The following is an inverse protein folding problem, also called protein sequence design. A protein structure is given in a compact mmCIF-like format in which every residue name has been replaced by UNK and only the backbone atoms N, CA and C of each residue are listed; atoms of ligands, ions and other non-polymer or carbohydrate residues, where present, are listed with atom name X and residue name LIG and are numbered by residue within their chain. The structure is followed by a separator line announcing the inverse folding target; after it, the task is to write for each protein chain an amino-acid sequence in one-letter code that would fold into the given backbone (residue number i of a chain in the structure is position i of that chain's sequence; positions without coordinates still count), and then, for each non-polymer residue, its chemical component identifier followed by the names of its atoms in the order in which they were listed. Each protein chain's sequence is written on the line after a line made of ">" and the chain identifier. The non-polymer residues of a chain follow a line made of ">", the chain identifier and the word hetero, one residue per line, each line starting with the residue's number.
data_IF_304536951876
#
_entry.id   IF_304536951876
#
_cell.length_a   1.000
_cell.length_b   1.000
_cell.length_c   1.000
_cell.angle_alpha   90.00
_cell.angle_beta   90.00
_cell.angle_gamma   90.00
#
_symmetry.space_group_name_H-M   'P 1'
#
loop_
_entity.id
_entity.type
_entity.pdbx_description
1 polymer ?
#
# COMPACT_ATOMS: atom_id res chain seq x y z
N UNK A 1 -0.71 -21.11 26.21
CA UNK A 1 -0.49 -21.84 24.56
C UNK A 1 -1.58 -20.79 24.53
N UNK A 2 -1.36 -19.80 23.33
CA UNK A 2 -1.89 -19.07 22.72
C UNK A 2 -2.77 -19.77 21.36
N UNK A 3 -4.50 -19.66 21.22
CA UNK A 3 -4.58 -20.24 20.23
C UNK A 3 -4.14 -19.34 18.81
N UNK A 4 -3.84 -20.37 17.84
CA UNK A 4 -3.03 -19.86 16.96
C UNK A 4 -4.54 -19.07 15.62
N UNK A 5 -5.38 -19.88 15.81
CA UNK A 5 -6.59 -19.84 14.62
C UNK A 5 -7.82 -19.54 15.45
N UNK A 6 -8.66 -18.88 15.32
CA UNK A 6 -9.80 -19.27 16.16
C UNK A 6 -10.80 -19.18 14.82
N UNK A 7 -11.87 -20.68 14.47
CA UNK A 7 -13.27 -20.41 13.56
C UNK A 7 -14.24 -19.86 14.18
N UNK A 8 -15.03 -19.34 12.77
CA UNK A 8 -16.61 -18.71 13.07
C UNK A 8 -17.17 -19.27 11.67
N UNK A 9 -18.29 -18.98 12.17
CA UNK A 9 -19.37 -19.25 10.78
C UNK A 9 -20.02 -17.85 10.60
N UNK A 10 -20.44 -17.58 9.09
CA UNK A 10 -21.41 -16.35 8.64
C UNK A 10 -21.93 -17.07 7.82
N UNK A 11 -22.98 -16.23 7.81
CA UNK A 11 -24.16 -16.56 7.13
C UNK A 11 -23.99 -15.70 5.68
N UNK A 12 -24.46 -16.19 4.43
CA UNK A 12 -24.27 -15.43 3.28
C UNK A 12 -25.21 -15.37 2.19
N UNK A 13 -25.68 -14.93 1.40
CA UNK A 13 -26.69 -15.35 0.40
C UNK A 13 -25.95 -16.14 -1.06
N UNK A 14 -26.00 -16.94 -0.96
CA UNK A 14 -25.85 -18.05 -1.94
C UNK A 14 -25.15 -17.15 -3.48
N UNK A 15 -26.13 -16.54 -3.86
CA UNK A 15 -25.29 -15.92 -4.91
C UNK A 15 -24.31 -14.67 -5.04
N UNK A 16 -24.45 -13.83 -3.93
CA UNK A 16 -23.13 -13.51 -3.27
C UNK A 16 -22.02 -14.13 -2.91
N UNK A 17 -22.09 -15.08 -2.42
CA UNK A 17 -20.82 -16.42 -2.24
C UNK A 17 -20.27 -16.67 -3.09
N UNK A 18 -21.40 -17.26 -5.03
CA UNK A 18 -20.82 -17.33 -5.45
C UNK A 18 -20.00 -16.52 -6.61
N UNK A 19 -20.04 -14.88 -6.66
CA UNK A 19 -19.76 -13.47 -7.15
C UNK A 19 -18.06 -13.81 -6.42
N UNK A 20 -18.45 -14.21 -4.81
CA UNK A 20 -17.29 -13.84 -4.32
C UNK A 20 -15.85 -14.95 -4.81
N UNK A 21 -16.97 -15.97 -4.52
CA UNK A 21 -15.64 -17.13 -5.20
C UNK A 21 -15.23 -16.87 -6.59
N UNK A 22 -15.86 -16.61 -7.28
CA UNK A 22 -15.15 -16.23 -8.95
C UNK A 22 -14.21 -15.37 -8.23
N UNK A 23 -14.49 -14.20 -8.00
CA UNK A 23 -13.45 -13.05 -7.91
C UNK A 23 -12.20 -13.75 -7.10
N UNK A 24 -12.61 -14.21 -5.63
CA UNK A 24 -11.46 -14.72 -4.72
C UNK A 24 -10.27 -15.34 -5.88
N UNK A 25 -10.78 -16.80 -7.02
CA UNK A 25 -10.29 -17.64 -7.80
C UNK A 25 -9.12 -16.46 -8.61
N UNK A 26 -9.99 -15.92 -9.17
CA UNK A 26 -9.28 -14.51 -10.42
C UNK A 26 -8.14 -13.94 -9.79
N UNK A 27 -8.37 -13.84 -8.79
CA UNK A 27 -7.07 -12.96 -7.67
C UNK A 27 -6.14 -13.87 -7.16
N UNK A 28 -6.45 -15.50 -7.48
CA UNK A 28 -5.07 -15.95 -7.00
C UNK A 28 -5.21 -17.09 -5.85
N UNK A 29 -6.80 -16.68 -5.01
CA UNK A 29 -6.61 -17.11 -3.63
C UNK A 29 -6.63 -18.43 -3.44
N UNK A 30 -6.22 -19.34 -2.79
CA UNK A 30 -6.19 -20.79 -2.20
C UNK A 30 -7.21 -21.55 -1.92
N UNK A 31 -7.91 -20.27 -0.99
CA UNK A 31 -9.52 -20.64 0.04
C UNK A 31 -10.06 -18.94 0.24
N UNK A 32 -11.57 -19.70 0.88
CA UNK A 32 -12.27 -18.37 1.24
C UNK A 32 -11.42 -17.98 2.38
N UNK A 33 -11.14 -18.54 3.36
CA UNK A 33 -10.70 -17.87 4.33
C UNK A 33 -9.57 -17.12 4.56
N UNK A 34 -8.59 -17.41 3.82
CA UNK A 34 -7.34 -16.26 3.14
C UNK A 34 -8.18 -14.74 2.58
N UNK A 35 -8.60 -15.14 1.65
CA UNK A 35 -9.79 -13.75 0.79
C UNK A 35 -10.38 -12.66 2.31
N UNK A 36 -11.17 -13.42 3.10
CA UNK A 36 -11.42 -13.59 4.03
C UNK A 36 -10.63 -12.50 5.18
N UNK A 37 -9.37 -12.64 5.32
CA UNK A 37 -8.19 -13.03 6.68
C UNK A 37 -8.35 -11.63 5.65
N UNK A 38 -7.66 -11.30 4.41
CA UNK A 38 -7.24 -9.97 4.17
C UNK A 38 -8.04 -9.00 3.87
N UNK A 39 -9.47 -9.11 3.52
CA UNK A 39 -10.68 -8.01 3.52
C UNK A 39 -10.50 -7.60 5.02
N UNK A 40 -10.42 -8.56 5.64
CA UNK A 40 -10.84 -7.78 7.34
C UNK A 40 -9.51 -7.03 7.84
N UNK A 41 -8.61 -7.63 7.07
CA UNK A 41 -7.26 -7.19 7.47
C UNK A 41 -7.03 -5.55 7.20
N UNK A 42 -7.31 -5.27 5.57
CA UNK A 42 -7.88 -4.40 4.86
C UNK A 42 -8.58 -3.25 5.55
N UNK A 43 -10.06 -4.11 6.06
CA UNK A 43 -10.74 -3.24 6.46
C UNK A 43 -10.28 -2.37 7.83
N UNK A 44 -9.42 -3.18 8.69
CA UNK A 44 -8.99 -2.83 9.86
C UNK A 44 -8.28 -1.88 9.54
N UNK A 45 -7.14 -1.28 8.75
CA UNK A 45 -6.14 -1.22 8.54
C UNK A 45 -6.69 0.25 7.78
N UNK A 46 -7.54 0.33 6.82
CA UNK A 46 -8.24 1.17 6.83
C UNK A 46 -8.96 2.17 7.62
N UNK A 47 -9.41 1.60 8.41
CA UNK A 47 -10.27 2.31 9.94
C UNK A 47 -9.18 2.95 10.19
N UNK A 48 -7.83 2.42 10.40
CA UNK A 48 -6.96 2.94 11.76
C UNK A 48 -6.05 4.08 10.97
N UNK A 49 -6.35 3.65 9.33
CA UNK A 49 -5.69 5.12 9.00
C UNK A 49 -6.11 6.09 8.61
N UNK A 50 -7.79 6.13 8.98
CA UNK A 50 -8.58 7.25 9.12
C UNK A 50 -8.00 8.00 10.27
N UNK A 51 -7.33 7.97 11.26
CA UNK A 51 -6.28 8.64 12.20
C UNK A 51 -5.09 8.94 11.88
N UNK A 52 -5.08 10.47 11.54
CA UNK A 52 -3.71 10.82 10.78
C UNK A 52 -2.44 10.85 11.69
N UNK A 53 -2.52 10.56 13.16
CA UNK A 53 -1.57 10.52 14.25
C UNK A 53 -1.49 9.40 14.06
N UNK A 54 -1.53 8.16 13.48
CA UNK A 54 -1.90 6.58 13.70
C UNK A 54 -0.19 6.40 12.91
N UNK A 55 0.44 5.59 13.63
CA UNK A 55 1.72 5.44 13.17
C UNK A 55 1.92 4.41 11.89
N UNK A 56 2.45 4.73 11.11
CA UNK A 56 2.47 3.97 9.62
C UNK A 56 3.59 3.66 8.85
N UNK A 57 3.63 2.39 8.35
CA UNK A 57 4.82 2.00 7.29
C UNK A 57 3.96 2.08 5.93
N UNK A 58 4.49 2.24 5.22
CA UNK A 58 3.81 2.54 3.52
C UNK A 58 4.90 2.32 2.22
N UNK A 59 4.46 2.32 1.21
CA UNK A 59 5.28 2.77 -0.20
C UNK A 59 4.59 3.60 -1.11
N UNK A 60 5.67 4.58 -1.33
CA UNK A 60 5.11 5.21 -2.58
C UNK A 60 5.71 5.04 -3.68
N UNK A 61 5.14 4.49 -5.23
CA UNK A 61 5.70 3.95 -6.23
C UNK A 61 5.48 5.25 -7.10
N UNK A 62 6.23 5.23 -8.63
CA UNK A 62 6.04 6.47 -8.94
C UNK A 62 6.63 5.92 -10.62
N UNK A 63 6.45 5.76 -11.77
CA UNK A 63 7.07 5.99 -12.78
C UNK A 63 6.99 7.42 -13.41
N UNK A 64 7.99 7.92 -14.18
CA UNK A 64 8.82 9.42 -14.25
C UNK A 64 9.79 9.53 -15.59
N UNK A 65 9.51 9.68 -16.40
CA UNK A 65 10.49 10.94 -17.83
C UNK A 65 11.42 11.25 -16.43
N UNK A 66 12.86 10.65 -16.90
CA UNK A 66 13.69 12.17 -15.97
C UNK A 66 14.44 12.78 -17.00
N UNK A 67 13.90 12.54 -18.34
CA UNK A 67 13.98 13.57 -19.60
C UNK A 67 13.51 15.16 -18.89
N UNK A 68 12.76 15.17 -18.45
CA UNK A 68 11.25 16.19 -18.30
C UNK A 68 11.80 17.12 -17.48
N UNK A 69 12.38 18.09 -17.94
CA UNK A 69 12.63 19.26 -17.10
C UNK A 69 13.65 19.29 -15.48
N UNK A 70 12.97 20.08 -14.78
CA UNK A 70 14.26 19.71 -12.93
C UNK A 70 13.05 18.65 -12.66
N UNK A 71 12.77 17.79 -12.90
CA UNK A 71 11.82 16.39 -12.25
C UNK A 71 12.43 16.19 -11.49
N UNK A 72 13.79 15.40 -11.82
CA UNK A 72 15.01 14.82 -10.56
C UNK A 72 15.33 15.87 -9.65
N UNK A 73 15.72 16.43 -9.75
CA UNK A 73 16.04 17.85 -8.75
C UNK A 73 14.64 18.05 -7.86
N UNK A 74 13.75 18.03 -8.35
CA UNK A 74 12.54 18.61 -7.75
C UNK A 74 12.74 17.15 -6.33
N UNK A 75 12.63 16.09 -6.63
CA UNK A 75 11.79 14.75 -6.37
C UNK A 75 13.38 14.68 -5.46
N UNK A 76 14.39 14.87 -5.68
CA UNK A 76 16.23 15.03 -5.00
C UNK A 76 15.45 16.08 -3.52
N UNK A 77 14.92 17.07 -3.88
CA UNK A 77 15.26 18.29 -2.87
C UNK A 77 13.77 17.41 -1.72
N UNK A 78 13.49 17.42 -2.35
CA UNK A 78 12.09 17.00 -1.43
C UNK A 78 12.46 15.82 -0.56
N UNK A 79 13.21 14.43 -1.30
CA UNK A 79 13.39 13.82 -0.80
C UNK A 79 13.93 14.21 0.53
N UNK A 80 15.32 14.65 0.71
CA UNK A 80 16.07 15.40 1.45
C UNK A 80 15.23 16.22 2.30
N UNK A 81 14.25 16.76 2.18
CA UNK A 81 13.49 17.40 3.37
C UNK A 81 12.96 16.34 3.83
N UNK A 82 13.01 15.33 3.83
CA UNK A 82 11.54 14.42 4.65
C UNK A 82 12.68 13.45 4.92
N UNK A 83 14.04 13.28 5.33
CA UNK A 83 14.09 12.09 5.71
C UNK A 83 13.94 11.31 7.27
N UNK A 84 12.89 11.86 7.90
CA UNK A 84 12.20 11.17 8.87
C UNK A 84 11.19 10.51 8.73
N UNK A 85 10.69 10.96 7.34
CA UNK A 85 9.42 10.19 6.98
C UNK A 85 10.24 8.89 6.21
N UNK A 86 11.41 9.03 4.92
CA UNK A 86 12.08 8.58 3.89
C UNK A 86 12.65 7.34 4.69
N UNK A 87 12.55 5.98 4.37
CA UNK A 87 13.21 5.09 4.88
C UNK A 87 14.07 4.73 3.87
N UNK A 88 13.92 4.58 2.77
CA UNK A 88 14.67 3.88 1.64
C UNK A 88 14.33 4.32 0.01
N UNK A 89 14.81 4.56 -0.43
CA UNK A 89 14.62 4.83 -1.93
C UNK A 89 15.08 3.80 -2.76
N UNK A 90 14.32 3.28 -3.55
CA UNK A 90 14.92 1.93 -4.33
C UNK A 90 14.51 2.72 -6.49
N UNK A 91 15.60 3.07 -7.23
CA UNK A 91 15.44 3.73 -8.49
C UNK A 91 15.76 2.27 -9.49
N UNK A 92 14.82 2.48 -10.37
CA UNK A 92 15.09 0.98 -11.62
C UNK A 92 14.67 2.18 -12.96
N UNK A 93 15.53 2.07 -13.55
CA UNK A 93 15.57 2.34 -14.73
C UNK A 93 14.80 1.57 -15.72
N UNK A 94 13.16 2.02 -15.87
CA UNK A 94 12.92 1.00 -17.06
C UNK A 94 13.39 0.88 -18.59
N UNK A 95 13.67 2.23 -18.86
CA UNK A 95 13.86 2.42 -20.43
C UNK A 95 15.07 3.72 -20.84
N UNK A 96 15.27 3.92 -21.41
CA UNK A 96 15.85 5.39 -21.61
C UNK A 96 14.97 6.58 -21.33
N UNK A 97 14.22 6.58 -21.28
CA UNK A 97 13.15 7.79 -20.77
C UNK A 97 12.65 7.54 -19.23
N UNK A 98 12.08 6.21 -19.13
CA UNK A 98 11.34 5.75 -17.77
C UNK A 98 12.32 5.37 -17.00
N UNK A 99 12.01 5.96 -15.36
CA UNK A 99 12.02 5.25 -14.50
C UNK A 99 11.09 4.93 -13.50
N UNK A 100 11.07 4.05 -12.50
CA UNK A 100 10.49 3.53 -11.63
C UNK A 100 10.94 3.70 -10.08
N UNK A 101 10.48 4.24 -9.07
CA UNK A 101 10.96 4.56 -8.20
C UNK A 101 10.39 4.04 -7.01
N UNK A 102 10.39 3.69 -5.87
CA UNK A 102 9.99 2.72 -4.72
C UNK A 102 10.69 3.52 -3.50
N UNK A 103 9.54 4.19 -2.91
CA UNK A 103 10.11 5.00 -1.57
C UNK A 103 9.27 4.37 -0.66
N UNK A 104 10.13 3.84 0.39
CA UNK A 104 9.46 3.07 1.75
C UNK A 104 9.82 4.26 2.42
N UNK A 105 7.88 4.45 3.34
CA UNK A 105 7.57 5.42 4.01
C UNK A 105 7.78 5.01 5.46
N UNK A 106 7.86 5.67 6.56
CA UNK A 106 7.70 5.35 8.17
C UNK A 106 7.02 6.81 9.01
N UNK A 107 6.07 6.97 9.59
CA UNK A 107 5.72 7.90 10.27
C UNK A 107 4.20 8.09 10.78
N UNK A 108 3.78 9.43 10.79
CA UNK A 108 2.13 9.04 11.12
C UNK A 108 1.40 8.97 9.81
N UNK A 109 0.79 8.67 9.72
CA UNK A 109 -0.24 8.27 8.61
C UNK A 109 -0.21 9.95 8.10
N UNK A 110 -0.96 10.79 8.86
CA UNK A 110 -0.64 12.23 7.76
C UNK A 110 -0.06 12.99 7.26
N UNK A 111 1.29 12.78 8.00
CA UNK A 111 2.25 13.09 7.29
C UNK A 111 3.08 12.35 5.81
N UNK A 112 2.40 11.14 6.42
CA UNK A 112 3.05 10.39 5.21
C UNK A 112 2.24 10.74 3.87
N UNK A 113 0.88 11.02 4.29
CA UNK A 113 -0.08 10.86 2.58
C UNK A 113 0.10 12.84 2.46
N UNK A 114 0.47 13.30 3.45
CA UNK A 114 0.60 15.04 2.66
C UNK A 114 2.26 14.82 1.60
N UNK A 115 3.02 13.99 2.42
CA UNK A 115 4.31 13.74 1.48
C UNK A 115 4.31 13.13 0.15
N UNK A 116 3.20 12.00 0.36
CA UNK A 116 3.08 11.59 -1.22
C UNK A 116 2.07 12.63 -2.12
N UNK A 117 1.15 13.30 -1.50
CA UNK A 117 0.38 13.83 -2.36
C UNK A 117 0.93 15.28 -3.31
N UNK A 118 2.24 15.73 -2.48
CA UNK A 118 3.09 16.21 -2.97
C UNK A 118 4.50 16.20 -3.91
N UNK A 119 4.18 14.99 -4.09
CA UNK A 119 5.59 14.04 -5.31
C UNK A 119 4.40 14.15 -5.96
#
# INVERSE_FOLDING_TARGET
>A
MTEKITRFGVSIEPDLLKKFDKTIKKEGYTNRSEAIRDLIRKNLIAEKTKNPDEKTIGTLTMIYDHHVGNLTDKLLDLQHDHTKEILVTTHVHIDHHNCLEVIVLKGKHGDIQKLANNI
#
